data_IF_698506929914
#
_entry.id   IF_698506929914
#
_cell.length_a   1.000
_cell.length_b   1.000
_cell.length_c   1.000
_cell.angle_alpha   90.00
_cell.angle_beta   90.00
_cell.angle_gamma   90.00
#
_symmetry.space_group_name_H-M   'P 1'
#
loop_
_entity.id
_entity.type
_entity.pdbx_description
1 polymer ?
#
# COMPACT_ATOMS: atom_id res chain seq x y z
N UNK A 1 8.29 14.08 -0.26
CA UNK A 1 9.45 13.42 -0.88
C UNK A 1 9.92 14.94 -1.68
N UNK A 2 10.64 15.70 -1.60
CA UNK A 2 11.45 16.89 -2.07
C UNK A 2 12.42 16.26 -3.30
N UNK A 3 12.33 16.77 -4.39
CA UNK A 3 13.19 15.95 -5.72
C UNK A 3 14.53 16.91 -5.30
N UNK A 4 15.66 16.40 -5.61
CA UNK A 4 16.62 16.73 -5.83
C UNK A 4 17.04 17.32 -7.36
N UNK A 5 17.50 18.77 -7.15
CA UNK A 5 18.07 19.74 -8.60
C UNK A 5 18.51 19.06 -9.94
N UNK A 6 19.96 18.04 -9.34
CA UNK A 6 20.63 17.32 -10.32
C UNK A 6 20.44 16.50 -10.86
N UNK A 7 19.18 15.72 -10.65
CA UNK A 7 18.57 14.45 -11.51
C UNK A 7 17.13 14.77 -12.50
N UNK A 8 18.11 15.08 -13.68
CA UNK A 8 17.01 15.84 -14.62
C UNK A 8 16.44 14.20 -15.18
N UNK A 9 15.29 13.69 -15.31
CA UNK A 9 14.57 12.78 -16.38
C UNK A 9 14.21 11.66 -15.56
N UNK A 10 13.99 11.51 -14.68
CA UNK A 10 12.99 10.23 -14.05
C UNK A 10 11.59 10.86 -13.70
N UNK A 11 11.31 10.13 -14.25
CA UNK A 11 9.07 10.78 -14.41
C UNK A 11 8.73 10.41 -13.35
N UNK A 12 8.86 11.19 -12.50
CA UNK A 12 8.08 11.17 -10.71
C UNK A 12 6.99 10.85 -11.35
N UNK A 13 6.46 9.29 -10.60
CA UNK A 13 5.00 8.50 -10.88
C UNK A 13 4.69 9.27 -9.81
N UNK A 14 3.40 10.51 -10.22
CA UNK A 14 2.82 11.12 -9.65
C UNK A 14 0.93 10.13 -9.46
N UNK A 15 0.97 10.22 -8.08
CA UNK A 15 0.13 9.14 -7.53
C UNK A 15 -1.62 10.36 -8.31
N UNK A 16 -2.04 9.73 -9.23
CA UNK A 16 -3.36 10.13 -9.52
C UNK A 16 -4.11 10.39 -8.50
N UNK A 17 -4.97 11.40 -7.93
CA UNK A 17 -6.22 11.90 -7.30
C UNK A 17 -5.57 12.61 -6.10
N UNK A 18 -6.72 13.18 -5.49
CA UNK A 18 -6.68 14.17 -4.54
C UNK A 18 -6.42 13.12 -2.95
N UNK A 19 -6.05 13.50 -1.91
CA UNK A 19 -5.90 12.91 -0.63
C UNK A 19 -7.50 12.55 -0.27
N UNK A 20 -7.95 11.69 0.11
CA UNK A 20 -9.33 11.69 0.58
C UNK A 20 -9.88 12.40 1.36
N UNK A 21 -10.86 13.19 1.40
CA UNK A 21 -11.63 13.83 2.64
C UNK A 21 -11.40 12.90 4.21
N UNK A 22 -10.56 13.18 5.08
CA UNK A 22 -10.43 12.85 5.99
C UNK A 22 -11.95 12.57 6.83
N UNK A 23 -12.79 13.30 6.49
CA UNK A 23 -14.14 13.19 7.28
C UNK A 23 -15.01 12.02 6.41
N UNK A 24 -14.05 11.29 5.40
CA UNK A 24 -14.99 10.30 4.47
C UNK A 24 -13.64 8.79 4.20
N UNK A 25 -13.46 8.48 5.53
CA UNK A 25 -12.54 7.62 5.66
C UNK A 25 -13.37 6.08 4.93
N UNK A 26 -13.16 5.71 3.78
CA UNK A 26 -13.91 4.75 3.32
C UNK A 26 -13.76 3.62 4.38
N UNK A 27 -14.87 2.50 4.32
CA UNK A 27 -15.18 1.34 5.32
C UNK A 27 -14.21 0.28 4.63
N UNK A 28 -13.52 -0.75 5.68
CA UNK A 28 -12.50 -1.70 5.28
C UNK A 28 -11.15 -1.04 5.06
N UNK A 29 -10.36 -1.23 4.20
CA UNK A 29 -9.45 -1.13 3.93
C UNK A 29 -8.97 0.80 3.18
N UNK A 30 -8.43 1.45 4.13
CA UNK A 30 -8.35 2.72 3.66
C UNK A 30 -7.86 2.74 2.42
N UNK A 31 -7.21 2.27 1.76
CA UNK A 31 -6.21 2.12 0.46
C UNK A 31 -7.49 1.93 -0.53
N UNK A 32 -8.33 1.24 -0.02
CA UNK A 32 -8.98 0.18 -1.25
C UNK A 32 -9.71 1.56 -2.56
N UNK A 33 -9.96 2.98 -2.48
CA UNK A 33 -10.39 3.47 -3.47
C UNK A 33 -9.63 3.60 -4.57
N UNK A 34 -8.44 4.12 -3.82
CA UNK A 34 -6.56 3.84 -4.83
C UNK A 34 -5.81 2.85 -5.42
N UNK A 35 -6.44 1.90 -4.58
CA UNK A 35 -6.00 0.31 -4.87
C UNK A 35 -5.75 -0.05 -5.70
N UNK A 36 -4.67 -0.52 -7.20
CA UNK A 36 -5.10 -1.15 -8.35
C UNK A 36 -5.14 -2.48 -7.84
N UNK A 37 -4.53 -2.75 -6.59
CA UNK A 37 -4.92 -4.31 -6.21
C UNK A 37 -6.20 -4.68 -5.54
N UNK A 38 -7.57 -3.93 -5.24
CA UNK A 38 -8.24 -3.72 -4.46
C UNK A 38 -9.26 -4.67 -4.94
N UNK A 39 -9.93 -5.28 -4.13
CA UNK A 39 -10.98 -6.54 -3.70
C UNK A 39 -12.01 -6.17 -3.12
N UNK A 40 -12.95 -7.13 -3.23
CA UNK A 40 -13.78 -7.11 -2.59
C UNK A 40 -13.67 -6.40 -0.88
N UNK A 41 -13.02 -7.78 -0.66
CA UNK A 41 -12.77 -7.65 1.03
C UNK A 41 -11.55 -6.44 1.29
N UNK A 42 -10.75 -5.85 0.70
CA UNK A 42 -10.78 -4.39 0.89
C UNK A 42 -11.35 -3.44 0.97
N UNK A 43 -12.87 -3.62 0.33
CA UNK A 43 -14.00 -2.62 0.60
C UNK A 43 -14.96 -2.52 2.21
N UNK A 44 -14.75 -3.92 2.29
CA UNK A 44 -15.86 -4.71 2.97
C UNK A 44 -14.70 -4.59 4.85
N UNK A 45 -13.79 -4.89 4.88
CA UNK A 45 -12.56 -5.65 6.37
C UNK A 45 -11.60 -4.44 6.19
N UNK A 46 -10.89 -3.78 7.57
CA UNK A 46 -9.81 -3.96 7.63
C UNK A 46 -8.74 -4.80 7.44
N UNK A 47 -7.68 -4.48 7.31
CA UNK A 47 -6.56 -5.77 7.02
C UNK A 47 -5.76 -5.72 8.46
N UNK A 48 -5.85 -6.97 8.93
CA UNK A 48 -4.63 -7.10 10.35
C UNK A 48 -3.33 -6.64 9.63
N UNK A 49 -2.75 -5.89 10.92
CA UNK A 49 -1.33 -5.56 10.76
C UNK A 49 -0.67 -6.99 11.53
N UNK A 50 0.07 -7.84 10.14
CA UNK A 50 0.77 -8.70 10.32
C UNK A 50 2.49 -8.66 9.90
N UNK A 51 3.39 -9.34 10.67
CA UNK A 51 4.74 -9.24 10.33
C UNK A 51 4.86 -10.23 8.75
N UNK A 52 5.82 -8.89 7.85
CA UNK A 52 6.30 -9.34 6.39
C UNK A 52 6.97 -10.66 6.68
N UNK A 53 7.16 -11.69 5.56
CA UNK A 53 7.89 -12.69 5.47
C UNK A 53 8.38 -12.79 4.38
N UNK A 54 9.58 -13.46 4.24
CA UNK A 54 10.30 -13.92 2.75
C UNK A 54 9.83 -14.74 1.93
N UNK A 55 9.82 -15.62 1.09
CA UNK A 55 9.50 -16.25 0.55
C UNK A 55 9.41 -17.99 1.06
N UNK A 56 10.39 -17.82 1.60
CA UNK A 56 10.86 -19.12 2.76
C UNK A 56 10.05 -19.31 3.94
N UNK A 57 9.39 -18.11 3.92
CA UNK A 57 8.58 -17.74 5.52
C UNK A 57 9.62 -17.40 6.48
N UNK A 58 10.79 -16.48 6.32
CA UNK A 58 11.32 -16.23 6.87
C UNK A 58 11.11 -14.86 7.20
N UNK A 59 10.66 -14.46 8.64
CA UNK A 59 10.43 -13.11 9.34
C UNK A 59 11.40 -12.29 8.74
N UNK A 60 10.91 -10.77 8.30
CA UNK A 60 11.56 -9.65 8.09
C UNK A 60 11.64 -8.87 9.36
N UNK A 61 13.28 -8.67 10.07
CA UNK A 61 12.22 -8.02 11.38
C UNK A 61 11.95 -6.27 11.39
N UNK A 62 10.93 -6.19 11.99
CA UNK A 62 10.50 -4.60 11.96
C UNK A 62 10.01 -4.10 10.51
N UNK A 63 9.81 -5.59 9.63
CA UNK A 63 8.51 -4.91 8.51
C UNK A 63 7.52 -5.45 8.58
N UNK A 64 6.20 -4.89 8.92
CA UNK A 64 4.50 -5.28 8.96
C UNK A 64 4.00 -4.45 7.79
N UNK A 65 2.86 -5.52 7.63
CA UNK A 65 1.87 -5.14 6.74
C UNK A 65 0.44 -5.16 7.14
N UNK A 66 -0.38 -3.69 6.80
CA UNK A 66 -1.74 -4.07 7.02
C UNK A 66 -2.36 -4.24 5.65
N UNK A 67 -2.53 -5.24 4.88
CA UNK A 67 -2.83 -5.25 3.57
C UNK A 67 -3.30 -7.53 3.35
N UNK A 68 -4.45 -6.94 2.86
CA UNK A 68 -4.56 -8.64 2.60
C UNK A 68 -3.99 -9.23 1.84
N UNK A 69 -3.41 -8.39 0.63
CA UNK A 69 -2.10 -9.18 -0.56
C UNK A 69 -1.30 -9.03 -0.45
N UNK A 70 -0.70 -8.69 0.96
CA UNK A 70 0.83 -8.34 1.06
C UNK A 70 1.81 -9.01 0.53
N UNK A 71 1.30 -10.55 0.89
CA UNK A 71 2.42 -11.99 0.07
C UNK A 71 2.62 -11.07 -1.44
N UNK A 72 1.51 -11.24 -2.35
CA UNK A 72 1.38 -11.23 -3.63
C UNK A 72 1.92 -9.77 -4.40
N UNK A 73 1.99 -8.31 -3.28
CA UNK A 73 2.81 -7.72 -3.44
C UNK A 73 4.21 -7.41 -3.38
N UNK A 74 4.81 -8.41 -2.74
CA UNK A 74 6.34 -8.16 -2.41
C UNK A 74 6.80 -9.23 -2.97
N UNK A 75 6.35 -10.38 -2.99
CA UNK A 75 6.91 -11.66 -3.61
C UNK A 75 6.62 -11.70 -4.96
N UNK A 76 5.58 -10.97 -6.20
CA UNK A 76 5.22 -10.80 -7.12
C UNK A 76 6.11 -10.16 -7.85
#
# INVERSE_FOLDING_TARGET
SIPRLDQKGQELYAIKGLPPNLLRVPTGCAFNPRCPKAEDICRTEIPALVPVTEQDGTDLPGRKSACHFWKETIHG
#
